data_IF_418936994346
#
_entry.id   IF_418936994346
#
_cell.length_a   1.000
_cell.length_b   1.000
_cell.length_c   1.000
_cell.angle_alpha   90.00
_cell.angle_beta   90.00
_cell.angle_gamma   90.00
#
_symmetry.space_group_name_H-M   'P 1'
#
loop_
_entity.id
_entity.type
_entity.pdbx_description
1 polymer ?
#
# COMPACT_ATOMS: atom_id res chain seq x y z
N UNK A 1 18.23 24.63 19.56
CA UNK A 1 19.03 23.36 18.91
C UNK A 1 17.95 22.98 17.83
N UNK A 2 18.14 23.19 16.91
CA UNK A 2 17.07 22.35 15.90
C UNK A 2 17.10 20.34 15.74
N UNK A 3 15.83 20.17 15.72
CA UNK A 3 16.00 18.59 15.76
C UNK A 3 16.58 18.52 14.09
N UNK A 4 17.56 17.79 14.06
CA UNK A 4 17.96 17.22 13.03
C UNK A 4 16.90 16.08 12.24
N UNK A 5 16.07 16.44 11.18
CA UNK A 5 15.56 15.30 10.34
C UNK A 5 15.81 14.54 9.48
N UNK A 6 15.81 13.06 9.50
CA UNK A 6 16.20 12.26 8.94
C UNK A 6 15.96 11.13 7.92
N UNK A 7 15.66 11.60 6.51
CA UNK A 7 14.73 10.86 5.72
C UNK A 7 15.09 9.31 5.91
N UNK A 8 13.54 9.01 6.44
CA UNK A 8 13.87 7.46 6.18
C UNK A 8 13.66 6.83 4.88
N UNK A 9 13.30 5.48 4.23
CA UNK A 9 13.38 5.07 3.05
C UNK A 9 12.29 3.76 3.67
N UNK A 10 11.95 3.38 2.24
CA UNK A 10 10.93 2.22 2.53
C UNK A 10 11.72 1.12 2.09
N UNK A 11 11.37 0.23 3.15
CA UNK A 11 11.52 -1.00 3.25
C UNK A 11 11.81 -1.90 2.30
N UNK A 12 9.63 -1.59 2.48
CA UNK A 12 9.06 -2.80 1.53
C UNK A 12 7.82 -2.47 1.90
N UNK A 13 7.24 -2.72 0.64
CA UNK A 13 5.67 -2.70 0.74
C UNK A 13 5.29 -4.34 -0.05
N UNK A 14 4.00 -4.71 1.30
CA UNK A 14 3.25 -5.83 0.73
C UNK A 14 1.81 -5.38 0.94
N UNK A 15 1.10 -6.24 0.25
CA UNK A 15 -0.22 -5.81 -0.51
C UNK A 15 -0.55 -7.40 0.13
N UNK A 16 -1.79 -7.38 0.74
CA UNK A 16 -2.60 -8.83 1.35
C UNK A 16 -4.05 -8.54 1.57
N UNK A 17 -4.81 -9.43 1.64
CA UNK A 17 -5.97 -9.71 2.20
C UNK A 17 -6.76 -8.99 3.63
N UNK A 18 -5.82 -9.13 4.33
CA UNK A 18 -6.03 -8.85 6.04
C UNK A 18 -4.61 -9.14 7.05
N UNK A 19 -4.56 -8.39 7.59
CA UNK A 19 -3.90 -8.07 8.66
C UNK A 19 -4.24 -8.26 10.07
N UNK A 20 -3.61 -8.89 11.10
CA UNK A 20 -4.22 -9.45 12.56
C UNK A 20 -3.06 -8.82 13.36
N UNK A 21 -3.34 -8.36 14.45
CA UNK A 21 -2.32 -8.13 15.47
C UNK A 21 -2.52 -9.15 16.40
N UNK A 22 -1.50 -9.44 16.69
CA UNK A 22 -2.02 -10.81 17.51
C UNK A 22 -1.51 -10.43 19.11
N UNK A 23 -1.55 -11.33 20.03
CA UNK A 23 -1.48 -10.85 21.29
C UNK A 23 0.02 -10.80 21.48
N UNK A 24 0.50 -9.55 22.21
CA UNK A 24 2.14 -9.39 22.50
C UNK A 24 2.56 -8.51 21.57
N UNK A 25 1.52 -7.96 20.47
CA UNK A 25 1.52 -7.01 19.54
C UNK A 25 2.26 -7.52 18.08
N UNK A 26 2.09 -8.73 17.69
CA UNK A 26 2.88 -9.25 16.45
C UNK A 26 2.01 -8.98 16.11
N UNK A 27 1.99 -8.73 14.00
CA UNK A 27 0.78 -8.66 13.17
C UNK A 27 1.68 -10.11 11.80
N UNK A 28 0.57 -10.44 12.00
CA UNK A 28 -0.04 -11.71 11.02
C UNK A 28 -0.86 -11.49 9.72
N UNK A 29 0.18 -11.49 8.65
CA UNK A 29 -0.59 -10.76 7.38
C UNK A 29 -0.51 -11.80 6.51
N UNK A 30 -2.19 -12.00 6.15
CA UNK A 30 -2.69 -13.39 5.19
C UNK A 30 -2.93 -13.05 4.22
N UNK A 31 -2.88 -13.92 3.41
CA UNK A 31 -2.63 -13.88 1.82
C UNK A 31 -2.16 -12.77 0.96
N UNK A 32 -0.89 -12.80 1.28
CA UNK A 32 -0.12 -12.07 0.31
C UNK A 32 -0.60 -11.84 -0.91
N UNK A 33 -0.46 -10.96 -1.74
CA UNK A 33 -0.68 -10.77 -3.21
C UNK A 33 -0.13 -9.97 -4.27
N UNK A 34 -0.18 -10.24 -5.69
CA UNK A 34 0.85 -9.06 -6.42
C UNK A 34 -0.34 -8.49 -7.51
N UNK A 35 -1.49 -9.57 -7.55
CA UNK A 35 -2.33 -9.67 -8.95
C UNK A 35 -3.79 -9.78 -8.24
N UNK A 36 -4.46 -8.95 -8.72
CA UNK A 36 -6.04 -9.12 -8.76
C UNK A 36 -6.67 -9.97 -9.99
N UNK A 37 -7.62 -11.32 -9.46
CA UNK A 37 -8.66 -11.70 -10.60
C UNK A 37 -9.74 -11.16 -10.44
N UNK A 38 -10.77 -11.29 -11.67
CA UNK A 38 -11.93 -10.80 -11.63
C UNK A 38 -12.48 -11.57 -13.02
N UNK A 39 -13.80 -12.08 -12.73
CA UNK A 39 -14.54 -12.47 -13.58
C UNK A 39 -15.04 -11.47 -14.95
N UNK A 40 -15.68 -10.27 -14.65
CA UNK A 40 -16.61 -9.28 -14.82
C UNK A 40 -15.95 -8.12 -14.20
N UNK A 41 -15.67 -6.96 -14.89
CA UNK A 41 -15.88 -5.86 -14.74
C UNK A 41 -17.14 -4.72 -14.96
N UNK A 42 -17.08 -3.61 -14.50
CA UNK A 42 -16.77 -2.96 -13.48
C UNK A 42 -16.67 -4.36 -12.18
N UNK A 43 -15.15 -4.46 -11.36
CA UNK A 43 -14.70 -5.54 -10.67
C UNK A 43 -15.11 -4.76 -9.50
N UNK A 44 -15.36 -5.30 -7.68
CA UNK A 44 -15.24 -4.31 -6.71
C UNK A 44 -14.24 -5.70 -6.12
N UNK A 45 -13.32 -5.37 -5.11
CA UNK A 45 -12.11 -5.64 -4.32
C UNK A 45 -13.03 -5.36 -2.85
N UNK A 46 -13.39 -6.28 -1.80
CA UNK A 46 -14.51 -6.15 -0.98
C UNK A 46 -13.38 -5.37 0.19
N UNK A 47 -12.05 -6.05 0.28
CA UNK A 47 -11.14 -5.35 1.30
C UNK A 47 -9.57 -6.15 0.91
N UNK A 48 -8.61 -5.21 0.79
CA UNK A 48 -7.33 -5.74 0.93
C UNK A 48 -6.34 -4.70 1.67
N UNK A 49 -5.23 -4.78 1.98
CA UNK A 49 -3.95 -4.27 2.96
C UNK A 49 -2.99 -3.86 2.36
N UNK A 50 -2.61 -2.34 2.33
CA UNK A 50 -0.94 -1.68 2.02
C UNK A 50 -0.20 -1.72 3.12
N UNK A 51 0.59 -2.76 2.89
CA UNK A 51 1.40 -2.52 4.30
C UNK A 51 2.92 -1.92 3.62
N UNK A 52 3.35 -1.24 4.40
CA UNK A 52 4.80 -0.28 4.19
C UNK A 52 5.48 -0.83 5.54
N UNK A 53 6.84 -0.65 5.28
CA UNK A 53 7.74 -0.62 6.64
C UNK A 53 9.10 0.49 6.10
N UNK A 54 9.24 1.52 7.06
CA UNK A 54 9.92 2.48 7.07
C UNK A 54 10.89 2.17 8.29
N UNK A 55 12.41 2.31 7.39
CA UNK A 55 13.21 2.66 8.21
C UNK A 55 14.50 3.94 7.85
N UNK A 56 15.21 3.85 8.99
CA UNK A 56 16.53 4.81 8.63
C UNK A 56 15.95 6.21 9.07
N UNK A 57 15.85 6.41 9.28
CA UNK A 57 14.85 7.86 9.26
C UNK A 57 14.46 8.43 10.81
N UNK A 58 14.10 9.58 11.22
CA UNK A 58 14.28 9.93 12.40
C UNK A 58 13.29 11.20 12.47
N UNK A 59 12.25 11.50 12.95
CA UNK A 59 11.45 12.69 13.14
C UNK A 59 10.13 12.79 12.49
N UNK A 60 9.29 13.73 11.83
CA UNK A 60 7.83 13.33 11.88
C UNK A 60 7.73 13.59 10.40
N UNK A 61 6.92 12.34 9.78
CA UNK A 61 6.63 13.08 8.30
C UNK A 61 5.52 13.00 7.93
N UNK A 62 4.93 13.02 6.66
CA UNK A 62 3.77 12.83 6.27
C UNK A 62 3.90 11.45 4.96
N UNK A 63 2.79 10.50 5.02
CA UNK A 63 2.98 9.45 4.45
C UNK A 63 1.37 10.06 3.50
N UNK A 64 1.91 9.39 2.24
CA UNK A 64 0.49 9.51 1.45
C UNK A 64 0.40 7.71 0.37
N UNK A 65 -0.50 7.42 0.46
CA UNK A 65 -0.51 6.20 0.09
C UNK A 65 -1.89 6.48 -1.24
N UNK A 66 -1.30 6.12 -2.52
CA UNK A 66 -2.54 6.62 -3.86
C UNK A 66 -2.99 5.44 -4.54
N UNK A 67 -3.40 4.78 -4.98
CA UNK A 67 -4.23 3.87 -5.92
C UNK A 67 -4.23 4.48 -7.18
N UNK A 68 -3.37 4.50 -8.33
CA UNK A 68 -3.61 5.37 -9.53
C UNK A 68 -4.05 4.05 -10.46
N UNK A 69 -4.82 4.49 -11.37
CA UNK A 69 -5.21 3.84 -12.95
C UNK A 69 -4.38 3.77 -13.55
N UNK A 70 -4.61 2.68 -14.50
CA UNK A 70 -3.52 2.31 -15.49
C UNK A 70 -3.22 3.52 -16.35
N UNK A 71 -3.45 4.96 -16.18
CA UNK A 71 -2.73 6.05 -16.90
C UNK A 71 -1.67 6.43 -16.11
N UNK A 72 -1.37 6.04 -14.79
CA UNK A 72 -0.66 6.44 -13.63
C UNK A 72 -0.93 7.80 -13.26
N UNK A 73 -2.15 8.52 -13.36
CA UNK A 73 -2.72 9.78 -13.20
C UNK A 73 -4.13 9.91 -12.64
N UNK A 74 -5.08 8.74 -12.64
CA UNK A 74 -6.64 8.94 -12.06
C UNK A 74 -6.38 8.20 -10.91
N UNK A 75 -6.68 9.59 -9.60
CA UNK A 75 -6.39 8.81 -8.57
C UNK A 75 -7.92 7.62 -7.91
N UNK A 76 -7.72 6.71 -7.70
CA UNK A 76 -8.72 6.00 -7.38
C UNK A 76 -9.32 5.88 -5.78
N UNK A 77 -8.12 5.91 -5.26
CA UNK A 77 -8.30 6.61 -3.76
C UNK A 77 -6.66 6.57 -3.12
N UNK A 78 -7.32 7.39 -1.77
CA UNK A 78 -5.78 7.86 -1.32
C UNK A 78 -6.24 8.00 -0.23
N UNK A 79 -4.85 7.94 1.28
CA UNK A 79 -5.16 7.84 2.01
C UNK A 79 -3.53 8.51 2.85
N UNK A 80 -3.33 9.28 3.70
CA UNK A 80 -2.84 9.95 4.51
C UNK A 80 -2.54 9.49 5.77
N UNK A 81 -1.25 9.62 6.18
CA UNK A 81 -1.17 9.36 7.54
C UNK A 81 0.00 10.14 8.24
N UNK A 82 0.76 10.17 9.60
CA UNK A 82 1.65 10.45 10.23
C UNK A 82 2.62 9.61 10.08
N UNK A 83 4.07 10.19 10.47
CA UNK A 83 5.26 8.75 10.56
C UNK A 83 6.04 9.35 11.56
N UNK A 84 6.11 8.55 12.63
CA UNK A 84 6.93 9.56 13.52
C UNK A 84 8.49 8.14 14.11
N UNK A 85 9.26 8.70 13.70
CA UNK A 85 10.57 7.97 14.66
C UNK A 85 11.64 8.90 14.89
N UNK A 86 11.90 7.97 16.27
CA UNK A 86 12.00 8.73 17.44
C UNK A 86 13.86 8.66 16.76
N UNK A 87 14.63 7.14 16.76
CA UNK A 87 15.63 6.98 16.39
C UNK A 87 15.94 6.41 14.91
N UNK A 88 17.12 6.29 14.54
CA UNK A 88 17.06 6.13 13.06
C UNK A 88 16.95 3.94 13.75
N UNK A 89 17.38 3.22 14.71
CA UNK A 89 16.79 2.13 14.56
C UNK A 89 15.51 1.53 14.56
N UNK A 90 14.68 2.34 14.79
CA UNK A 90 13.00 2.02 15.15
C UNK A 90 12.94 2.28 13.46
N UNK A 91 11.98 1.06 13.38
CA UNK A 91 11.46 0.61 12.73
C UNK A 91 9.55 0.99 12.57
N UNK A 92 8.81 1.44 11.31
CA UNK A 92 7.66 1.54 11.38
C UNK A 92 6.84 1.19 10.32
N UNK A 93 5.93 0.64 11.06
CA UNK A 93 4.79 -0.28 10.08
C UNK A 93 3.85 0.79 9.49
N UNK A 94 3.81 0.95 8.58
CA UNK A 94 2.09 1.63 8.33
C UNK A 94 1.42 0.55 7.32
N UNK A 95 0.12 0.41 8.36
CA UNK A 95 -1.04 -0.59 7.78
C UNK A 95 -2.06 0.57 7.16
N UNK A 96 -2.68 0.59 5.73
CA UNK A 96 -3.59 0.90 5.57
C UNK A 96 -4.56 0.11 4.49
N UNK A 97 -5.74 0.11 4.96
CA UNK A 97 -6.49 -0.92 4.40
C UNK A 97 -7.87 0.28 3.74
N UNK A 98 -8.13 -1.07 2.22
CA UNK A 98 -8.83 -0.35 1.55
C UNK A 98 -10.04 -1.17 1.67
N UNK A 99 -11.12 -0.72 1.47
CA UNK A 99 -12.43 -1.03 1.19
C UNK A 99 -13.10 -0.85 -0.08
N UNK A 100 -13.98 -2.25 -0.42
CA UNK A 100 -14.66 -1.92 -2.09
C UNK A 100 -14.45 -0.89 -2.42
N UNK A 101 -13.14 -1.52 -2.89
CA UNK A 101 -12.15 -0.88 -4.28
C UNK A 101 -12.98 -1.44 -5.73
N UNK A 102 -13.08 -0.46 -6.54
CA UNK A 102 -13.99 -0.48 -7.94
C UNK A 102 -12.93 -0.45 -8.87
N UNK A 103 -12.50 -1.59 -9.68
CA UNK A 103 -11.67 -1.40 -10.54
C UNK A 103 -12.57 -1.74 -12.00
N UNK A 104 -12.61 -0.60 -12.57
CA UNK A 104 -13.70 0.15 -14.26
C UNK A 104 -13.48 -1.02 -14.98
N UNK A 105 -11.55 -1.43 -15.09
CA UNK A 105 -11.21 -2.03 -16.43
C UNK A 105 -10.37 -3.45 -16.17
N UNK A 106 -9.86 -3.72 -16.51
CA UNK A 106 -8.64 -4.72 -16.55
C UNK A 106 -8.02 -3.61 -17.24
N UNK A 107 -6.46 -4.08 -16.23
CA UNK A 107 -4.96 -3.77 -16.41
C UNK A 107 -3.96 -3.44 -15.46
N UNK A 108 -3.11 -2.66 -15.45
CA UNK A 108 -2.36 -2.24 -14.31
C UNK A 108 -2.28 -0.97 -13.91
N UNK A 109 -2.78 -1.45 -12.30
CA UNK A 109 -3.09 0.11 -11.68
C UNK A 109 -1.89 0.02 -10.84
N UNK A 110 -1.78 1.06 -10.07
CA UNK A 110 -0.37 1.48 -9.58
C UNK A 110 -0.56 2.19 -8.11
N UNK A 111 -0.03 1.95 -7.35
CA UNK A 111 0.18 2.06 -5.86
C UNK A 111 1.50 2.72 -5.57
N UNK A 112 1.12 4.25 -5.59
CA UNK A 112 1.94 5.20 -5.45
C UNK A 112 2.63 5.78 -3.96
N UNK A 113 3.79 5.83 -3.33
CA UNK A 113 3.43 6.48 -2.33
C UNK A 113 4.41 7.66 -2.21
N UNK A 114 4.06 8.42 -1.83
CA UNK A 114 4.59 9.71 -1.63
C UNK A 114 5.30 10.31 -0.05
N UNK A 115 6.04 10.56 0.06
CA UNK A 115 6.47 11.16 1.28
C UNK A 115 7.14 12.43 1.39
N UNK A 116 6.07 13.26 2.35
CA UNK A 116 6.23 14.61 2.01
C UNK A 116 5.91 15.14 0.99
N UNK A 117 4.98 14.67 0.04
CA UNK A 117 4.35 15.03 -1.46
C UNK A 117 5.62 14.72 -2.07
N UNK A 118 6.36 14.01 -2.10
CA UNK A 118 7.40 13.71 -2.72
C UNK A 118 7.32 11.83 -3.07
N UNK A 119 7.20 11.67 -4.34
CA UNK A 119 7.28 9.82 -4.68
C UNK A 119 8.26 9.29 -4.38
N UNK A 120 8.13 8.35 -3.64
CA UNK A 120 9.39 7.33 -3.37
C UNK A 120 9.11 5.95 -4.31
N UNK A 121 7.98 5.36 -4.06
CA UNK A 121 7.94 4.26 -4.78
C UNK A 121 6.66 4.23 -5.73
N UNK A 122 6.67 3.50 -6.66
CA UNK A 122 5.74 3.28 -7.70
C UNK A 122 5.19 1.93 -7.98
N UNK A 123 4.63 1.42 -7.50
CA UNK A 123 4.68 -0.45 -7.73
C UNK A 123 3.60 -0.86 -8.32
N UNK A 124 3.26 -1.44 -9.27
CA UNK A 124 2.28 -2.19 -10.55
C UNK A 124 1.59 -3.29 -9.04
N UNK A 125 -0.04 -3.17 -9.90
CA UNK A 125 -1.03 -4.02 -9.15
C UNK A 125 -1.92 -4.52 -10.07
N UNK A 126 -1.78 -5.42 -11.18
CA UNK A 126 -2.15 -6.44 -12.11
C UNK A 126 -3.41 -6.44 -11.95
N UNK A 127 -4.43 -6.28 -12.37
CA UNK A 127 -5.80 -6.16 -12.78
C UNK A 127 -6.22 -7.12 -13.71
N UNK A 128 -6.44 -8.58 -13.57
CA UNK A 128 -6.68 -9.49 -14.87
C UNK A 128 -8.16 -9.71 -14.96
N UNK A 129 -8.77 -10.02 -16.26
CA UNK A 129 -10.12 -11.00 -16.30
C UNK A 129 -9.50 -12.10 -16.51
N UNK A 130 -10.11 -13.12 -15.74
CA UNK A 130 -10.10 -14.28 -15.75
C UNK A 130 -11.48 -14.82 -16.36
N UNK A 131 -10.79 -16.33 -16.95
CA UNK A 131 -11.98 -17.26 -17.61
C UNK A 131 -12.42 -18.25 -16.81
N UNK A 132 -13.76 -19.28 -16.78
CA UNK A 132 -13.67 -20.28 -15.65
C UNK A 132 -12.21 -21.71 -16.18
N UNK A 133 -11.71 -21.22 -17.32
CA UNK A 133 -11.00 -22.18 -17.83
C UNK A 133 -9.77 -21.95 -16.98
N UNK A 134 -9.68 -20.90 -16.66
CA UNK A 134 -8.08 -20.24 -15.71
C UNK A 134 -8.26 -20.19 -14.38
N UNK A 135 -9.47 -20.33 -13.76
CA UNK A 135 -9.46 -20.45 -12.27
C UNK A 135 -9.45 -21.98 -11.78
N UNK A 136 -8.63 -22.60 -10.79
CA UNK A 136 -8.56 -23.82 -10.56
C UNK A 136 -9.00 -23.93 -8.99
#
# INVERSE_FOLDING_TARGET
MANTRIKPRLNYTLICDDVRQEMGGKFSLMGLFESIYAGTFPATHHRFAIVNEWVGGKGDFTVKIRLLGPDRETVISESESKLTLFNEKQRHRDISIRYNTTFKVPGTYWIEMLLENEQIALIPLPVQMVTEQTVH
#
